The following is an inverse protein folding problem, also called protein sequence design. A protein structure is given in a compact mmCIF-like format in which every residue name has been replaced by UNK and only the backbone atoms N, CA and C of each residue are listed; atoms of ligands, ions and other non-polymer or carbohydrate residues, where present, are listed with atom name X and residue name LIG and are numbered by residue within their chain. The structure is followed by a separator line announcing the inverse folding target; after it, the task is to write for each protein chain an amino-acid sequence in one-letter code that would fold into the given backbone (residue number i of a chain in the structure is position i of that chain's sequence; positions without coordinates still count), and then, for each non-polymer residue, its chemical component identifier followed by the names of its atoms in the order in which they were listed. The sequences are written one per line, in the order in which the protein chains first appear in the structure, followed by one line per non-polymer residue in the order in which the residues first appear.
data_IF_451329223523
#
_entry.id   IF_451329223523
#
_cell.length_a   1.000
_cell.length_b   1.000
_cell.length_c   1.000
_cell.angle_alpha   90.00
_cell.angle_beta   90.00
_cell.angle_gamma   90.00
#
_symmetry.space_group_name_H-M   'P 1'
#
loop_
_entity.id
_entity.type
_entity.pdbx_description
1 polymer ?
#
# COMPACT_ATOMS: atom_id res chain seq x y z
N UNK A 1 13.39 -24.19 -3.40
CA UNK A 1 14.41 -23.97 -3.82
C UNK A 1 15.08 -22.53 -3.88
N UNK A 2 16.36 -22.69 -3.45
CA UNK A 2 16.32 -20.94 -3.69
C UNK A 2 18.42 -21.22 -4.14
N UNK A 3 18.51 -19.95 -5.25
CA UNK A 3 19.61 -20.19 -5.76
C UNK A 3 19.89 -18.72 -5.66
N UNK A 4 21.92 -18.51 -5.90
CA UNK A 4 22.12 -17.58 -5.80
C UNK A 4 23.74 -17.29 -7.03
N UNK A 5 23.12 -16.17 -7.88
CA UNK A 5 24.61 -15.52 -8.73
C UNK A 5 24.87 -14.22 -8.61
N UNK A 6 25.88 -14.19 -8.88
CA UNK A 6 26.61 -12.67 -9.32
C UNK A 6 26.33 -12.32 -10.75
N UNK A 7 25.42 -10.87 -10.41
CA UNK A 7 25.66 -10.70 -11.67
C UNK A 7 26.41 -10.29 -12.71
N UNK A 8 26.44 -10.56 -13.90
CA UNK A 8 27.83 -10.10 -14.72
C UNK A 8 28.57 -8.69 -14.48
N UNK A 9 29.33 -8.76 -13.53
CA UNK A 9 30.67 -7.53 -13.44
C UNK A 9 31.78 -7.41 -13.94
N UNK A 10 32.30 -6.94 -14.64
CA UNK A 10 33.66 -6.80 -14.97
C UNK A 10 34.00 -8.00 -16.25
N UNK A 11 35.54 -8.18 -15.75
CA UNK A 11 36.34 -9.15 -16.74
C UNK A 11 35.84 -10.48 -16.48
N UNK A 12 34.85 -10.93 -15.60
CA UNK A 12 34.51 -12.45 -15.03
C UNK A 12 33.76 -12.92 -16.00
N UNK A 13 34.17 -14.19 -16.44
CA UNK A 13 33.06 -15.35 -17.34
C UNK A 13 31.93 -15.63 -16.32
N UNK A 14 31.06 -14.71 -16.65
CA UNK A 14 29.81 -15.32 -15.65
C UNK A 14 28.54 -15.72 -16.48
N UNK A 15 28.35 -17.65 -16.40
CA UNK A 15 27.57 -18.39 -16.95
C UNK A 15 26.15 -17.43 -17.52
N UNK A 16 25.71 -17.60 -18.39
CA UNK A 16 24.40 -16.96 -18.44
C UNK A 16 23.43 -17.94 -18.09
N UNK A 17 21.93 -17.55 -17.50
CA UNK A 17 21.06 -18.64 -17.08
C UNK A 17 20.33 -18.70 -18.49
N UNK A 18 20.13 -20.13 -19.04
CA UNK A 18 18.96 -19.87 -20.16
C UNK A 18 17.39 -19.51 -19.58
N UNK A 19 16.75 -19.40 -21.07
CA UNK A 19 15.31 -18.59 -20.91
C UNK A 19 14.92 -19.57 -20.29
N UNK A 20 14.78 -20.83 -20.12
CA UNK A 20 14.07 -21.92 -19.82
C UNK A 20 13.92 -22.20 -18.11
N UNK A 21 15.14 -21.94 -17.52
CA UNK A 21 15.42 -21.89 -16.42
C UNK A 21 15.07 -20.29 -16.18
N UNK A 22 15.16 -19.65 -15.90
CA UNK A 22 15.11 -18.07 -15.91
C UNK A 22 12.99 -17.86 -15.74
N UNK A 23 12.42 -18.75 -16.61
CA UNK A 23 10.91 -18.80 -16.36
C UNK A 23 10.76 -19.43 -15.42
N UNK A 24 11.48 -20.22 -14.52
CA UNK A 24 11.20 -21.42 -13.29
C UNK A 24 11.05 -20.41 -12.01
N UNK A 25 11.54 -19.39 -11.87
CA UNK A 25 12.38 -18.73 -11.33
C UNK A 25 11.75 -17.15 -10.93
N UNK A 26 11.32 -16.90 -9.82
CA UNK A 26 11.99 -15.44 -9.53
C UNK A 26 12.82 -14.87 -8.81
N UNK A 27 13.27 -13.54 -9.17
CA UNK A 27 14.39 -12.93 -9.17
C UNK A 27 14.59 -12.17 -8.68
N UNK A 28 15.42 -11.86 -7.54
CA UNK A 28 15.46 -10.66 -6.90
C UNK A 28 17.00 -10.10 -6.57
N UNK A 29 17.68 -9.13 -7.03
CA UNK A 29 18.15 -8.61 -6.65
C UNK A 29 19.07 -7.91 -5.32
N UNK A 30 19.47 -8.60 -4.31
CA UNK A 30 19.65 -8.26 -3.31
C UNK A 30 20.93 -7.01 -3.22
N UNK A 31 20.51 -5.78 -3.07
CA UNK A 31 22.01 -4.87 -3.31
C UNK A 31 22.77 -4.49 -1.77
N UNK A 32 24.11 -4.64 -1.77
CA UNK A 32 24.96 -4.67 -0.40
C UNK A 32 24.21 -2.88 0.11
N UNK A 33 24.08 -3.57 1.42
CA UNK A 33 23.80 -1.96 2.62
C UNK A 33 24.66 -1.61 3.17
N UNK A 34 25.48 -0.37 3.78
CA UNK A 34 26.48 0.13 4.19
C UNK A 34 26.06 -0.23 5.84
N UNK A 35 25.11 0.43 6.15
CA UNK A 35 24.50 -0.41 7.31
C UNK A 35 24.34 -1.66 8.36
N UNK A 36 24.56 -2.42 7.14
CA UNK A 36 24.24 -4.07 7.68
C UNK A 36 26.04 -4.07 7.73
N UNK A 37 26.95 -3.87 7.10
CA UNK A 37 28.22 -4.20 6.67
C UNK A 37 28.70 -3.68 8.38
N UNK A 38 28.69 -2.52 8.29
CA UNK A 38 28.96 -1.48 9.83
C UNK A 38 28.30 -2.38 11.11
N UNK A 39 27.19 -3.24 10.72
CA UNK A 39 26.17 -3.58 12.15
C UNK A 39 27.61 -5.31 12.56
N UNK A 40 27.68 -5.47 11.14
CA UNK A 40 28.50 -6.73 11.63
C UNK A 40 29.89 -6.73 11.96
N UNK A 41 30.55 -5.66 11.22
CA UNK A 41 31.87 -4.89 11.70
C UNK A 41 32.39 -4.58 12.99
N UNK A 42 31.03 -3.99 13.54
CA UNK A 42 31.30 -3.47 15.39
C UNK A 42 30.81 -4.54 15.77
N UNK A 43 30.25 -6.37 15.35
CA UNK A 43 30.81 -7.70 16.64
C UNK A 43 31.58 -8.20 15.40
N UNK A 44 33.02 -7.70 14.78
CA UNK A 44 33.99 -8.57 14.33
C UNK A 44 35.57 -7.76 14.49
N UNK A 45 34.71 -6.75 15.80
CA UNK A 45 36.37 -5.97 16.14
C UNK A 45 37.14 -5.42 14.80
N UNK A 46 36.43 -4.07 14.12
CA UNK A 46 37.06 -3.63 13.06
C UNK A 46 37.34 -2.55 14.18
N UNK A 47 38.23 -2.19 13.76
CA UNK A 47 38.73 -0.72 14.75
C UNK A 47 37.53 0.66 14.19
N UNK A 48 37.42 1.37 15.55
CA UNK A 48 36.52 2.16 15.39
C UNK A 48 36.90 3.52 14.07
N UNK A 49 38.43 3.66 14.24
CA UNK A 49 38.57 4.72 13.18
C UNK A 49 38.25 3.68 11.48
N UNK A 50 38.23 2.92 11.55
CA UNK A 50 37.39 2.48 10.06
C UNK A 50 35.99 2.03 10.12
N UNK A 51 35.28 2.07 11.00
CA UNK A 51 33.74 2.48 11.38
C UNK A 51 33.50 3.72 10.75
N UNK A 52 33.49 4.91 11.62
CA UNK A 52 33.60 6.12 10.94
C UNK A 52 33.96 6.60 9.79
N UNK A 53 34.97 6.42 9.23
CA UNK A 53 35.59 6.26 7.84
C UNK A 53 34.47 6.15 7.00
N UNK A 54 34.13 4.70 7.20
CA UNK A 54 33.17 4.45 6.40
C UNK A 54 31.69 4.60 6.28
N UNK A 55 31.28 4.66 7.85
CA UNK A 55 30.08 6.00 8.22
C UNK A 55 30.10 7.26 7.96
N UNK A 56 31.26 7.67 7.28
CA UNK A 56 31.03 9.14 7.33
C UNK A 56 31.24 9.31 5.25
N UNK A 57 31.66 7.94 4.81
CA UNK A 57 31.85 7.79 3.25
C UNK A 57 31.17 6.76 2.98
N UNK A 58 29.82 6.72 2.95
CA UNK A 58 29.19 5.50 2.60
C UNK A 58 28.97 4.95 1.58
N UNK A 59 29.74 5.81 0.48
CA UNK A 59 29.50 5.58 -1.12
C UNK A 59 30.84 4.60 -1.38
N UNK A 60 31.76 5.27 -0.57
CA UNK A 60 33.00 4.26 -0.92
C UNK A 60 33.60 2.71 -0.62
N UNK A 61 31.95 2.33 0.19
CA UNK A 61 32.36 1.11 0.90
C UNK A 61 32.11 0.18 -0.81
N UNK A 62 30.80 0.16 -1.15
CA UNK A 62 30.05 -0.62 -2.40
C UNK A 62 30.14 0.49 -3.67
N UNK A 63 31.25 0.77 -4.29
CA UNK A 63 31.87 0.68 -5.72
C UNK A 63 31.32 0.14 -6.83
N UNK A 64 29.79 -0.01 -6.57
CA UNK A 64 29.39 -0.90 -7.95
C UNK A 64 28.65 0.08 -8.66
N UNK A 65 28.76 0.32 -9.98
CA UNK A 65 28.23 0.02 -11.12
C UNK A 65 27.30 -0.39 -11.30
N UNK A 66 26.63 -1.20 -11.30
CA UNK A 66 25.78 -1.59 -12.01
C UNK A 66 24.34 -1.75 -11.14
N UNK A 67 23.53 -1.11 -11.84
CA UNK A 67 21.86 -0.02 -11.56
C UNK A 67 20.90 -1.25 -11.23
N UNK A 68 21.27 -2.05 -12.21
CA UNK A 68 20.52 -3.60 -12.36
C UNK A 68 20.99 -4.72 -12.79
N UNK A 69 20.16 -5.52 -12.46
CA UNK A 69 20.48 -7.05 -12.69
C UNK A 69 20.63 -8.23 -14.43
N UNK A 70 20.06 -6.81 -15.26
CA UNK A 70 20.73 -7.26 -16.07
C UNK A 70 20.31 -8.47 -16.76
N UNK A 71 19.24 -9.14 -16.28
CA UNK A 71 18.43 -10.21 -16.94
C UNK A 71 17.32 -9.51 -17.43
N UNK A 72 16.93 -9.60 -18.58
CA UNK A 72 15.86 -9.65 -19.65
C UNK A 72 14.82 -10.19 -19.15
N UNK A 73 13.91 -10.22 -17.93
CA UNK A 73 12.73 -10.93 -17.13
C UNK A 73 11.58 -10.59 -17.91
N UNK A 74 11.08 -11.36 -18.65
CA UNK A 74 9.57 -11.39 -19.62
C UNK A 74 8.56 -11.67 -19.20
N UNK A 75 7.27 -11.29 -19.46
CA UNK A 75 5.89 -11.85 -18.76
C UNK A 75 5.92 -12.83 -19.82
N UNK A 76 5.36 -14.00 -19.10
CA UNK A 76 5.15 -15.63 -19.83
C UNK A 76 3.97 -16.40 -19.08
N UNK A 77 2.72 -17.08 -19.20
CA UNK A 77 2.49 -17.46 -19.01
C UNK A 77 2.31 -17.93 -17.57
N UNK A 78 3.64 -18.97 -17.18
CA UNK A 78 3.94 -19.53 -16.24
C UNK A 78 4.17 -18.23 -15.08
N UNK A 79 4.60 -17.24 -15.11
CA UNK A 79 5.24 -15.89 -14.56
C UNK A 79 4.04 -15.51 -13.90
N UNK A 80 3.12 -15.23 -14.92
CA UNK A 80 1.79 -15.03 -14.08
C UNK A 80 1.17 -16.08 -13.59
N UNK A 81 1.54 -17.31 -13.75
CA UNK A 81 0.72 -18.22 -12.81
C UNK A 81 1.51 -18.11 -11.60
N UNK A 82 2.75 -18.18 -11.13
CA UNK A 82 3.71 -17.78 -9.85
C UNK A 82 3.27 -16.39 -9.80
N UNK A 83 2.96 -15.69 -10.28
CA UNK A 83 2.22 -14.24 -9.37
C UNK A 83 1.07 -14.24 -8.78
N UNK A 84 0.35 -15.03 -9.55
CA UNK A 84 -1.09 -15.47 -8.88
C UNK A 84 -0.81 -16.37 -7.54
N UNK A 85 -0.13 -16.94 -7.44
CA UNK A 85 0.51 -17.97 -6.29
C UNK A 85 0.90 -16.96 -5.16
N UNK A 86 1.73 -15.88 -5.58
CA UNK A 86 2.65 -15.22 -4.99
C UNK A 86 1.34 -14.30 -3.82
N UNK A 87 0.01 -13.74 -4.79
CA UNK A 87 -0.79 -12.68 -4.54
C UNK A 87 -1.86 -13.30 -3.58
N UNK A 88 -1.82 -14.47 -4.07
CA UNK A 88 -2.95 -15.65 -3.05
C UNK A 88 -2.26 -16.49 -2.01
N UNK A 89 -1.09 -16.56 -1.81
CA UNK A 89 -0.32 -17.21 -0.67
C UNK A 89 0.65 -16.59 0.20
N UNK A 90 1.10 -15.53 -0.23
CA UNK A 90 1.92 -14.92 0.59
C UNK A 90 1.92 -13.37 0.79
N UNK A 91 1.71 -13.21 2.53
CA UNK A 91 1.66 -11.67 2.69
C UNK A 91 3.14 -11.14 2.48
N UNK A 92 3.27 -10.06 1.34
CA UNK A 92 4.15 -9.20 0.86
C UNK A 92 4.65 -8.01 1.53
N UNK A 93 5.01 -7.60 1.92
CA UNK A 93 5.01 -5.96 2.51
C UNK A 93 4.84 -5.07 1.09
N UNK A 94 4.11 -4.72 0.98
CA UNK A 94 3.66 -3.41 0.11
C UNK A 94 4.91 -2.92 -0.67
N UNK A 95 5.85 -2.18 0.18
CA UNK A 95 7.17 -1.84 0.05
C UNK A 95 8.06 -2.30 -1.28
N UNK A 96 7.79 -3.98 -0.70
CA UNK A 96 8.42 -5.12 -1.85
C UNK A 96 7.43 -5.38 -3.14
N UNK A 97 6.53 -5.12 -3.13
CA UNK A 97 5.67 -5.13 -4.53
C UNK A 97 6.07 -5.13 -5.50
N UNK A 98 6.68 -3.67 -6.20
CA UNK A 98 7.70 -3.41 -7.06
C UNK A 98 8.99 -4.54 -7.66
N UNK A 99 9.89 -4.64 -6.86
CA UNK A 99 11.28 -5.62 -6.54
C UNK A 99 9.79 -6.91 -6.88
N UNK A 100 9.28 -7.31 -6.19
CA UNK A 100 8.64 -8.92 -6.61
C UNK A 100 8.05 -9.27 -7.71
N UNK A 101 7.36 -8.14 -8.32
CA UNK A 101 6.64 -8.31 -9.26
C UNK A 101 7.50 -8.10 -10.62
N UNK A 102 8.32 -6.77 -10.46
CA UNK A 102 9.44 -6.63 -11.35
C UNK A 102 10.18 -8.27 -11.58
N UNK A 103 10.54 -9.12 -10.66
CA UNK A 103 11.23 -10.57 -10.84
C UNK A 103 10.66 -11.44 -11.24
N UNK A 104 9.16 -11.39 -11.21
CA UNK A 104 8.41 -12.33 -12.02
C UNK A 104 8.15 -11.89 -13.70
N UNK A 105 7.95 -10.54 -13.76
CA UNK A 105 7.28 -10.88 -15.19
C UNK A 105 8.03 -8.78 -15.73
N UNK A 106 8.83 -9.19 -15.26
CA UNK A 106 9.96 -7.69 -15.58
C UNK A 106 9.25 -6.32 -15.09
N UNK A 107 9.95 -5.38 -15.16
CA UNK A 107 9.81 -4.31 -14.96
C UNK A 107 8.55 -3.31 -15.54
N UNK A 108 8.74 -3.38 -16.81
CA UNK A 108 7.54 -2.69 -17.49
C UNK A 108 6.25 -3.29 -17.06
N UNK A 109 5.70 -4.37 -16.70
CA UNK A 109 4.68 -5.45 -17.06
C UNK A 109 4.03 -5.02 -15.48
N UNK A 110 5.52 -4.82 -14.54
CA UNK A 110 5.21 -4.59 -12.91
C UNK A 110 4.44 -3.53 -12.75
N UNK A 111 5.16 -2.30 -13.53
CA UNK A 111 5.07 -1.27 -13.18
C UNK A 111 3.55 -1.20 -13.60
N UNK A 112 2.89 -1.49 -14.86
CA UNK A 112 1.96 -1.34 -15.48
C UNK A 112 0.66 -2.45 -14.77
N UNK A 113 1.46 -3.47 -13.44
CA UNK A 113 0.13 -3.95 -13.31
C UNK A 113 0.26 -3.33 -11.94
N UNK A 114 1.20 -2.57 -10.92
CA UNK A 114 0.88 -1.92 -10.22
C UNK A 114 -0.08 -1.12 -10.26
N UNK A 115 -0.17 0.25 -11.32
CA UNK A 115 -0.76 1.10 -11.55
C UNK A 115 -2.45 0.73 -11.91
N UNK A 116 -2.47 -0.22 -12.58
CA UNK A 116 -3.62 -1.29 -12.25
C UNK A 116 -4.50 -1.60 -11.51
N UNK A 117 -3.33 -2.37 -10.46
CA UNK A 117 -3.64 -2.45 -9.03
C UNK A 117 -4.61 -1.13 -8.03
N UNK A 118 -3.25 -0.25 -8.27
CA UNK A 118 -4.15 1.10 -7.85
C UNK A 118 -5.45 1.27 -8.37
N UNK A 119 -5.99 1.94 -9.41
CA UNK A 119 -6.49 2.10 -10.43
C UNK A 119 -7.53 1.09 -10.04
N UNK A 120 -7.75 -0.04 -9.68
CA UNK A 120 -8.96 -0.89 -9.72
C UNK A 120 -9.28 -1.34 -8.51
N UNK A 121 -8.21 -1.62 -7.83
CA UNK A 121 -8.46 -2.23 -6.57
C UNK A 121 -8.56 -1.74 -5.28
N UNK A 122 -7.53 -0.62 -5.23
CA UNK A 122 -7.23 0.48 -3.94
C UNK A 122 -7.38 1.77 -4.23
N UNK A 123 -8.42 2.34 -5.63
CA UNK A 123 -8.77 3.42 -5.76
C UNK A 123 -9.84 3.67 -4.82
N UNK A 124 -9.70 4.20 -3.71
CA UNK A 124 -10.63 5.28 -2.72
C UNK A 124 -12.06 5.35 -3.30
N UNK A 125 -12.68 5.11 -2.96
CA UNK A 125 -14.37 4.80 -3.52
C UNK A 125 -14.67 6.39 -3.50
N UNK A 126 -14.82 7.18 -4.22
CA UNK A 126 -15.29 8.75 -4.12
C UNK A 126 -16.09 9.13 -3.73
N UNK A 127 -16.36 10.46 -2.95
CA UNK A 127 -17.68 11.15 -2.50
C UNK A 127 -18.82 10.97 -3.29
N UNK A 128 -19.07 11.02 -4.09
CA UNK A 128 -19.61 10.86 -5.79
C UNK A 128 -20.29 9.51 -5.51
N UNK A 129 -19.39 8.43 -5.84
CA UNK A 129 -19.89 6.85 -5.65
C UNK A 129 -20.43 6.68 -4.71
N UNK A 130 -20.17 7.15 -3.45
CA UNK A 130 -20.94 6.90 -1.55
C UNK A 130 -22.30 7.93 -2.40
N UNK A 131 -22.58 8.61 -2.68
CA UNK A 131 -23.73 9.80 -3.11
C UNK A 131 -24.48 9.14 -3.65
N UNK A 132 -24.49 8.61 -4.62
CA UNK A 132 -25.32 8.13 -6.04
C UNK A 132 -25.16 6.42 -6.11
N UNK A 133 -24.41 5.61 -5.82
CA UNK A 133 -24.15 4.33 -6.04
C UNK A 133 -23.61 3.64 -4.42
N UNK A 134 -23.93 4.04 -3.14
CA UNK A 134 -23.50 3.88 -1.72
C UNK A 134 -23.21 1.92 -1.92
N UNK A 135 -24.65 1.27 -1.67
CA UNK A 135 -25.28 -0.17 -2.03
C UNK A 135 -23.67 -0.84 -2.88
N UNK A 136 -23.82 -0.86 -4.20
CA UNK A 136 -22.84 -0.87 -5.29
C UNK A 136 -21.20 -1.03 -4.68
N UNK A 137 -20.89 0.12 -3.87
CA UNK A 137 -20.01 0.46 -3.49
C UNK A 137 -19.59 0.07 -1.79
N UNK A 138 -20.64 -0.26 -1.43
CA UNK A 138 -20.37 -0.77 0.09
C UNK A 138 -19.58 -1.71 0.54
N UNK A 139 -19.74 -2.65 -0.33
CA UNK A 139 -18.32 -4.09 0.36
C UNK A 139 -16.94 -3.51 -0.17
N UNK A 140 -16.59 -2.61 -1.28
CA UNK A 140 -15.49 -1.82 -1.29
C UNK A 140 -15.20 -1.59 0.21
N UNK A 141 -15.69 -0.83 0.58
CA UNK A 141 -15.61 0.60 1.98
C UNK A 141 -15.35 -0.52 3.45
N UNK A 142 -16.21 -1.39 3.62
CA UNK A 142 -16.62 -2.64 4.31
C UNK A 142 -14.91 -3.46 4.87
N UNK A 143 -14.79 -3.49 3.44
CA UNK A 143 -13.48 -4.34 3.46
C UNK A 143 -12.07 -3.40 3.10
N UNK A 144 -12.60 -2.17 3.10
CA UNK A 144 -10.90 -1.30 3.22
C UNK A 144 -10.03 -1.25 4.08
N UNK A 145 -8.76 -0.91 3.80
CA UNK A 145 -7.80 -0.30 4.61
C UNK A 145 -8.03 1.10 5.43
N UNK A 146 -7.48 0.82 7.11
CA UNK A 146 -8.09 2.40 7.59
C UNK A 146 -7.52 3.63 7.17
N UNK A 147 -6.32 3.70 6.23
CA UNK A 147 -5.78 4.65 5.44
C UNK A 147 -6.60 5.44 4.41
N UNK A 148 -6.73 3.74 4.11
CA UNK A 148 -7.66 4.07 2.61
C UNK A 148 -9.55 4.89 2.65
N UNK A 149 -9.76 4.06 3.90
CA UNK A 149 -10.84 4.37 4.88
C UNK A 149 -11.09 5.72 5.15
N UNK A 150 -10.47 6.57 6.11
CA UNK A 150 -9.74 7.96 5.98
C UNK A 150 -9.73 8.50 5.09
N UNK A 151 -9.17 8.38 3.60
CA UNK A 151 -9.14 9.39 2.60
C UNK A 151 -9.85 9.04 2.34
N UNK A 152 -11.11 7.86 2.10
CA UNK A 152 -12.59 8.54 1.66
C UNK A 152 -13.69 9.01 2.36
N UNK A 153 -13.23 9.51 3.81
CA UNK A 153 -13.93 10.12 4.68
C UNK A 153 -13.59 11.39 4.35
N UNK A 154 -12.41 11.55 4.34
CA UNK A 154 -12.05 13.17 4.01
C UNK A 154 -12.60 13.75 2.94
N UNK A 155 -12.53 12.46 1.84
CA UNK A 155 -13.11 13.13 0.40
C UNK A 155 -14.77 13.43 0.36
N UNK A 156 -15.30 12.45 1.34
CA UNK A 156 -16.49 12.76 2.01
C UNK A 156 -16.74 14.21 2.48
N UNK A 157 -16.79 14.44 3.44
CA UNK A 157 -16.00 15.67 4.23
C UNK A 157 -16.19 16.65 3.56
N UNK A 158 -15.17 16.63 2.29
CA UNK A 158 -14.74 17.71 1.42
C UNK A 158 -16.28 18.06 0.33
N UNK A 159 -16.83 16.99 -0.01
CA UNK A 159 -18.28 16.97 -0.87
C UNK A 159 -19.05 17.52 0.20
N UNK A 160 -19.23 17.12 1.34
CA UNK A 160 -20.52 17.64 2.01
C UNK A 160 -19.90 19.23 2.38
N UNK A 161 -18.75 19.41 2.31
CA UNK A 161 -18.70 21.19 2.64
C UNK A 161 -18.95 22.14 1.46
N UNK A 162 -19.37 21.16 0.38
CA UNK A 162 -19.82 21.93 -1.49
C UNK A 162 -21.00 22.36 -0.76
N UNK A 163 -21.83 23.15 -0.74
CA UNK A 163 -23.39 23.57 -0.64
C UNK A 163 -23.93 23.49 -2.33
N UNK A 164 -22.84 23.61 -3.17
CA UNK A 164 -23.82 23.15 -4.44
C UNK A 164 -23.72 21.75 -5.13
N UNK A 165 -23.49 20.55 -4.30
CA UNK A 165 -23.80 18.97 -4.47
C UNK A 165 -24.85 18.87 -3.66
N UNK A 166 -25.55 18.03 -4.63
CA UNK A 166 -26.50 17.39 -3.68
C UNK A 166 -26.32 16.54 -2.66
N UNK A 167 -26.91 16.30 -1.63
CA UNK A 167 -26.83 15.50 -0.88
C UNK A 167 -27.47 14.12 -0.47
N UNK A 168 -27.07 13.02 -1.04
CA UNK A 168 -28.26 12.22 -0.61
C UNK A 168 -28.07 11.53 0.94
N UNK A 169 -29.17 12.13 1.45
CA UNK A 169 -29.60 11.44 3.04
C UNK A 169 -29.53 9.88 3.44
N UNK A 170 -30.21 9.76 2.53
CA UNK A 170 -30.19 8.17 2.74
C UNK A 170 -28.86 7.54 2.52
N UNK A 171 -28.12 7.32 1.42
CA UNK A 171 -26.53 7.37 1.34
C UNK A 171 -25.60 7.35 2.40
N UNK A 172 -25.27 8.90 2.75
CA UNK A 172 -24.91 9.57 3.52
C UNK A 172 -25.00 8.96 4.90
N UNK A 173 -26.04 8.71 5.44
CA UNK A 173 -26.41 7.83 6.63
C UNK A 173 -26.08 6.34 6.50
N UNK A 174 -26.31 5.90 5.56
CA UNK A 174 -26.12 4.04 5.16
C UNK A 174 -24.78 4.04 5.52
N UNK A 175 -23.58 5.07 5.07
CA UNK A 175 -22.29 5.25 4.70
C UNK A 175 -22.10 5.20 6.57
N UNK A 176 -22.24 6.44 7.21
CA UNK A 176 -21.83 6.64 8.60
C UNK A 176 -22.38 5.52 9.14
N UNK A 177 -23.46 5.13 9.08
CA UNK A 177 -23.60 3.51 10.15
C UNK A 177 -22.51 2.30 10.10
N UNK A 178 -22.26 2.30 8.79
CA UNK A 178 -21.03 1.40 8.38
C UNK A 178 -19.77 1.39 9.11
N UNK A 179 -19.68 2.80 9.39
CA UNK A 179 -18.51 3.08 9.92
C UNK A 179 -18.58 2.46 11.50
N UNK A 180 -16.61 1.76 11.96
CA UNK A 180 -16.82 1.56 12.77
C UNK A 180 -16.67 3.08 14.36
N UNK A 181 -16.91 2.44 15.38
CA UNK A 181 -17.34 3.19 16.29
C UNK A 181 -16.53 4.73 16.43
N UNK A 182 -15.46 4.85 16.49
CA UNK A 182 -14.31 5.74 16.74
C UNK A 182 -14.31 6.73 14.95
N UNK A 183 -14.06 6.10 14.16
CA UNK A 183 -14.76 6.80 12.73
C UNK A 183 -15.74 7.67 12.75
N UNK A 184 -17.06 6.60 12.74
CA UNK A 184 -18.30 7.48 12.82
C UNK A 184 -18.41 8.53 14.03
N UNK A 185 -17.79 8.64 14.67
CA UNK A 185 -17.79 9.91 15.90
C UNK A 185 -16.75 11.03 15.32
N UNK A 186 -15.93 10.62 15.34
CA UNK A 186 -15.31 11.53 14.51
C UNK A 186 -15.43 12.35 13.48
N UNK A 187 -16.16 11.29 12.24
CA UNK A 187 -16.37 11.77 10.91
C UNK A 187 -18.03 12.58 11.40
N UNK A 188 -18.93 11.98 11.90
CA UNK A 188 -20.07 12.91 12.43
C UNK A 188 -19.64 14.29 13.35
N UNK A 189 -18.57 14.73 14.10
CA UNK A 189 -18.40 15.74 14.31
C UNK A 189 -18.14 16.67 13.53
N UNK A 190 -17.50 16.22 12.36
CA UNK A 190 -16.74 17.07 11.58
C UNK A 190 -18.01 17.47 10.39
N UNK A 191 -18.77 16.62 10.02
CA UNK A 191 -20.14 17.08 9.60
C UNK A 191 -20.94 18.06 10.16
N UNK A 192 -21.22 17.59 11.48
CA UNK A 192 -21.80 18.79 12.16
C UNK A 192 -21.76 20.04 12.03
N UNK A 193 -20.82 20.28 11.65
CA UNK A 193 -20.22 22.04 11.63
C UNK A 193 -20.61 22.69 10.40
N UNK A 194 -21.49 21.74 9.29
CA UNK A 194 -22.07 22.47 8.29
C UNK A 194 -23.14 22.32 8.80
N UNK A 195 -23.97 23.70 8.56
CA UNK A 195 -25.35 23.76 9.21
C UNK A 195 -26.41 23.25 7.86
N UNK A 196 -26.02 23.16 6.87
CA UNK A 196 -27.33 22.53 5.73
C UNK A 196 -26.74 20.69 5.88
N UNK A 197 -25.95 20.35 6.83
CA UNK A 197 -26.09 19.12 6.79
C UNK A 197 -26.44 18.28 8.29
N UNK A 198 -26.56 19.40 9.04
CA UNK A 198 -27.16 19.07 10.48
C UNK A 198 -28.65 18.66 10.77
N UNK A 199 -29.37 19.34 10.18
CA UNK A 199 -31.01 18.75 9.52
C UNK A 199 -31.08 16.97 9.53
N UNK A 200 -29.99 16.88 8.18
CA UNK A 200 -29.87 15.36 7.74
C UNK A 200 -29.54 14.80 8.51
N UNK A 201 -28.31 14.98 9.54
CA UNK A 201 -28.10 14.17 9.97
C UNK A 201 -29.05 13.71 12.03
N UNK A 202 -29.65 15.24 11.67
CA UNK A 202 -30.48 14.83 13.00
C UNK A 202 -31.79 13.89 12.77
N UNK A 203 -32.00 13.85 12.00
CA UNK A 203 -33.50 12.89 11.44
C UNK A 203 -33.71 11.95 11.39
N UNK A 204 -32.10 11.16 11.33
CA UNK A 204 -31.90 9.55 11.44
C UNK A 204 -32.28 9.29 12.68
N UNK A 205 -33.19 8.45 13.26
CA UNK A 205 -33.12 8.21 14.68
C UNK A 205 -32.24 7.02 15.18
N UNK A 206 -31.94 6.33 13.90
CA UNK A 206 -30.75 5.40 14.32
C UNK A 206 -29.66 5.87 14.44
N UNK A 207 -28.99 6.92 13.58
CA UNK A 207 -27.95 7.48 13.70
C UNK A 207 -27.62 7.74 15.09
N UNK A 208 -28.61 8.99 15.13
CA UNK A 208 -29.21 9.75 16.57
C UNK A 208 -28.63 8.65 17.64
N UNK A 209 -28.98 7.80 18.29
CA UNK A 209 -29.52 6.44 18.82
C UNK A 209 -27.52 6.07 19.28
N UNK A 210 -27.36 5.75 18.10
CA UNK A 210 -25.64 5.34 17.78
C UNK A 210 -25.07 6.02 18.43
N UNK A 211 -25.13 7.74 18.15
CA UNK A 211 -23.96 8.52 18.63
C UNK A 211 -24.16 8.95 20.16
N UNK A 212 -25.65 8.84 20.30
CA UNK A 212 -26.00 9.14 22.06
C UNK A 212 -25.11 7.64 22.67
N UNK A 213 -25.11 6.14 22.02
CA UNK A 213 -24.96 5.67 22.84
C UNK A 213 -23.38 5.55 23.17
N UNK A 214 -22.50 5.80 21.89
CA UNK A 214 -20.80 6.29 21.62
C UNK A 214 -20.57 7.31 23.01
N UNK A 215 -21.85 8.31 23.27
CA UNK A 215 -21.24 9.63 24.20
C UNK A 215 -21.40 9.16 25.46
N UNK A 216 -22.38 8.30 25.93
CA UNK A 216 -22.64 7.77 27.25
C UNK A 216 -21.85 6.71 27.77
N UNK A 217 -21.21 6.54 26.78
CA UNK A 217 -20.00 5.49 27.22
C UNK A 217 -18.33 5.67 27.56
N UNK A 218 -18.63 6.81 26.58
CA UNK A 218 -16.78 7.37 26.65
C UNK A 218 -16.82 8.63 27.80
N UNK A 219 -17.97 8.92 28.70
CA UNK A 219 -18.38 9.56 29.63
C UNK A 219 -17.97 8.32 30.96
N UNK A 220 -16.92 8.69 31.67
CA UNK A 220 -17.34 7.18 32.71
C UNK A 220 -17.57 8.25 34.08
N UNK A 221 -19.05 7.63 34.94
CA UNK A 221 -19.24 8.14 35.82
C UNK A 221 -17.72 8.76 36.93
#
# INVERSE_FOLDING_TARGET
MVCAGNPAEGDYFVAEFDIALMDRFMHLMIKPNVNTWLNWARNNNICQEILDFVQANEDLLFVSTIEDFGLDIKPTPRSYEMLNYVLSRCDIPERLHYEVFAGLIGKEAAATFMKYRLEKFERPVSAEEIMNNYEQVRNKILNARLDVLNSIINSLIDYCANKEKEINEQNLVAFLMDLKRDLLFGTVKRLISFEHIKPILARDEKLYDAMVKIYTEVEPN
#
